data_IF_377234052783
#
_entry.id   IF_377234052783
#
_cell.length_a   1.000
_cell.length_b   1.000
_cell.length_c   1.000
_cell.angle_alpha   90.00
_cell.angle_beta   90.00
_cell.angle_gamma   90.00
#
_symmetry.space_group_name_H-M   'P 1'
#
loop_
_entity.id
_entity.type
_entity.pdbx_description
1 polymer ?
#
# COMPACT_ATOMS: atom_id res chain seq x y z
N UNK A 1 -6.24 13.22 -25.28
CA UNK A 1 -4.84 13.92 -26.11
C UNK A 1 -3.78 13.20 -25.55
N UNK A 2 -2.87 12.62 -27.01
CA UNK A 2 -1.73 11.94 -26.97
C UNK A 2 -0.32 12.94 -25.54
N UNK A 3 -0.66 12.75 -24.34
CA UNK A 3 0.67 13.02 -23.76
C UNK A 3 1.56 12.48 -23.69
N UNK A 4 2.47 13.19 -24.38
CA UNK A 4 3.99 12.78 -24.40
C UNK A 4 4.61 12.48 -22.80
N UNK A 5 4.63 10.87 -23.20
CA UNK A 5 5.50 10.26 -21.64
C UNK A 5 6.58 11.04 -20.64
N UNK A 6 6.16 11.67 -19.98
CA UNK A 6 6.90 12.61 -19.03
C UNK A 6 8.32 11.41 -19.01
N UNK A 7 9.44 11.93 -19.50
CA UNK A 7 10.71 11.84 -18.61
C UNK A 7 11.48 12.59 -18.08
N UNK A 8 11.35 13.73 -17.98
CA UNK A 8 12.35 14.59 -17.05
C UNK A 8 11.93 15.08 -15.78
N UNK A 9 12.47 15.91 -14.82
CA UNK A 9 11.79 16.68 -13.66
C UNK A 9 10.63 17.74 -14.29
N UNK A 10 10.78 18.61 -14.84
CA UNK A 10 10.39 19.63 -15.66
C UNK A 10 8.82 18.90 -16.42
N UNK A 11 9.09 17.75 -17.08
CA UNK A 11 7.75 17.47 -17.58
C UNK A 11 6.91 17.05 -16.83
N UNK A 12 7.54 16.21 -15.36
CA UNK A 12 6.48 15.55 -14.59
C UNK A 12 5.99 16.87 -13.68
N UNK A 13 6.99 17.99 -13.68
CA UNK A 13 6.55 19.21 -12.74
C UNK A 13 5.07 19.49 -13.68
N UNK A 14 5.04 19.93 -14.45
CA UNK A 14 4.07 20.60 -15.57
C UNK A 14 3.31 19.82 -15.48
N UNK A 15 2.97 18.19 -15.51
CA UNK A 15 1.84 17.44 -15.49
C UNK A 15 1.66 17.52 -13.80
N UNK A 16 2.17 17.64 -13.34
CA UNK A 16 1.42 17.99 -11.46
C UNK A 16 0.81 19.60 -11.69
N UNK A 17 1.46 20.46 -12.41
CA UNK A 17 0.54 22.11 -12.96
C UNK A 17 -0.92 21.50 -13.13
N UNK A 18 -0.73 20.66 -13.97
CA UNK A 18 -2.01 20.49 -14.59
C UNK A 18 -2.92 19.20 -13.54
N UNK A 19 -2.21 18.24 -13.29
CA UNK A 19 -2.93 17.79 -12.68
C UNK A 19 -3.87 18.07 -11.11
N UNK A 20 -3.38 18.56 -10.44
CA UNK A 20 -3.64 18.95 -8.89
C UNK A 20 -4.58 20.25 -9.16
N UNK A 21 -4.86 20.96 -9.57
CA UNK A 21 -6.19 21.73 -9.76
C UNK A 21 -7.55 20.58 -9.90
N UNK A 22 -7.06 19.61 -10.31
CA UNK A 22 -8.32 18.55 -10.61
C UNK A 22 -8.51 17.25 -10.15
N UNK A 23 -8.14 17.35 -8.93
CA UNK A 23 -8.03 16.58 -7.69
C UNK A 23 -9.30 15.76 -7.55
N UNK A 24 -9.84 14.74 -7.39
CA UNK A 24 -11.21 14.02 -7.40
C UNK A 24 -10.47 13.99 -5.48
N UNK A 25 -11.65 14.22 -4.90
CA UNK A 25 -10.92 14.52 -3.18
C UNK A 25 -12.35 13.87 -2.30
N UNK A 26 -13.26 13.66 -2.62
CA UNK A 26 -14.49 13.12 -2.09
C UNK A 26 -14.45 11.76 -1.92
N UNK A 27 -15.47 11.04 -1.43
CA UNK A 27 -14.94 9.61 -0.91
C UNK A 27 -16.31 8.92 -2.63
N UNK A 28 -15.85 7.78 -2.64
CA UNK A 28 -16.42 6.83 -3.89
C UNK A 28 -17.12 6.36 -3.01
N UNK A 29 -18.71 6.27 -3.21
CA UNK A 29 -19.54 5.35 -2.29
C UNK A 29 -20.31 5.11 -3.73
N UNK A 30 -21.36 3.83 -3.68
CA UNK A 30 -22.28 3.41 -4.95
C UNK A 30 -22.48 3.86 -6.08
N UNK A 31 -21.17 3.73 -6.52
CA UNK A 31 -20.69 4.42 -8.29
C UNK A 31 -20.29 5.78 -8.38
N UNK A 32 -20.55 6.80 -7.04
CA UNK A 32 -20.36 8.27 -7.35
C UNK A 32 -19.74 8.81 -6.23
N UNK A 33 -18.92 9.93 -6.90
CA UNK A 33 -18.74 10.96 -5.41
C UNK A 33 -18.96 11.69 -4.81
N UNK A 34 -19.02 11.08 -3.55
CA UNK A 34 -20.24 11.79 -2.50
C UNK A 34 -19.07 13.06 -1.79
N UNK A 35 -19.81 14.66 -0.81
CA UNK A 35 -19.40 14.58 0.03
C UNK A 35 -19.62 13.62 1.13
N UNK A 36 -19.10 13.91 2.49
CA UNK A 36 -18.91 13.22 3.65
C UNK A 36 -20.83 13.73 4.06
N UNK A 37 -21.43 13.06 4.94
CA UNK A 37 -22.66 13.32 5.78
C UNK A 37 -22.19 14.47 6.52
N UNK A 38 -20.91 14.83 7.00
CA UNK A 38 -20.82 15.77 8.04
C UNK A 38 -20.15 17.14 6.94
N UNK A 39 -19.97 17.16 5.61
CA UNK A 39 -19.29 17.89 4.94
C UNK A 39 -17.28 17.94 5.68
N UNK A 40 -17.42 17.08 6.48
CA UNK A 40 -15.39 17.32 7.22
C UNK A 40 -14.51 17.00 5.94
N UNK A 41 -13.33 17.90 6.10
CA UNK A 41 -12.46 17.27 4.62
C UNK A 41 -11.05 17.42 6.16
N UNK A 42 -10.16 16.90 5.28
CA UNK A 42 -8.36 16.80 5.94
C UNK A 42 -7.57 17.47 4.33
N UNK A 43 -6.38 17.76 5.03
CA UNK A 43 -5.74 18.17 3.70
C UNK A 43 -4.89 17.11 3.50
N UNK A 44 -4.26 16.64 2.34
CA UNK A 44 -3.21 16.22 1.71
C UNK A 44 -1.87 17.39 1.62
N UNK A 45 -0.80 16.63 1.89
CA UNK A 45 0.07 17.98 1.70
C UNK A 45 1.11 17.12 1.17
N UNK A 46 1.97 17.07 -0.17
CA UNK A 46 3.14 17.08 -0.45
C UNK A 46 4.19 17.29 0.27
N UNK A 47 4.81 16.10 1.05
CA UNK A 47 6.30 15.91 1.82
C UNK A 47 7.53 16.58 1.45
N UNK A 48 7.37 16.85 0.23
CA UNK A 48 8.55 17.06 -0.44
C UNK A 48 8.23 19.06 -0.32
N UNK A 49 7.19 19.23 -0.48
CA UNK A 49 7.49 20.87 -0.40
C UNK A 49 6.57 21.78 0.28
N UNK A 50 5.65 20.47 1.48
CA UNK A 50 4.72 21.24 2.46
C UNK A 50 3.77 21.68 1.97
N UNK A 51 3.51 21.82 0.60
CA UNK A 51 2.48 22.70 0.00
C UNK A 51 1.10 21.27 0.15
N UNK A 52 -0.35 21.88 0.20
CA UNK A 52 -1.67 21.54 0.06
C UNK A 52 -1.85 20.77 -1.11
N UNK A 53 -2.32 19.81 -1.38
CA UNK A 53 -2.43 19.44 -2.77
C UNK A 53 -4.54 19.17 -2.87
N UNK A 54 -4.84 18.97 -2.14
CA UNK A 54 -6.44 19.32 -1.98
C UNK A 54 -7.13 18.92 -0.34
N UNK A 55 -8.07 19.46 -0.64
CA UNK A 55 -9.38 18.78 0.95
C UNK A 55 -10.30 17.87 0.56
N UNK A 56 -9.31 16.41 1.11
CA UNK A 56 -10.34 15.04 1.04
C UNK A 56 -11.26 14.93 1.96
N UNK A 57 -12.35 14.41 1.59
CA UNK A 57 -13.42 13.86 2.63
C UNK A 57 -12.78 13.06 3.55
N UNK A 58 -13.24 13.59 5.07
CA UNK A 58 -12.77 12.96 5.82
C UNK A 58 -14.37 11.91 6.56
N UNK A 59 -14.20 10.46 6.38
CA UNK A 59 -15.19 10.25 5.96
C UNK A 59 -15.22 9.61 7.92
N UNK A 60 -16.65 9.34 8.61
CA UNK A 60 -16.77 8.93 9.49
C UNK A 60 -17.64 7.80 10.01
N UNK A 61 -18.68 7.56 10.91
CA UNK A 61 -19.83 6.05 10.77
C UNK A 61 -20.52 6.13 10.20
N UNK A 62 -21.39 7.34 10.08
CA UNK A 62 -22.56 7.82 9.18
C UNK A 62 -22.05 7.31 7.19
N UNK A 63 -20.90 7.73 6.78
CA UNK A 63 -20.43 7.15 5.53
C UNK A 63 -20.08 6.06 5.63
N UNK A 64 -19.72 5.17 6.46
CA UNK A 64 -18.89 3.84 6.38
C UNK A 64 -20.20 2.82 7.04
N UNK A 65 -21.30 3.13 7.56
CA UNK A 65 -22.97 2.72 7.49
C UNK A 65 -23.46 2.43 6.32
N UNK A 66 -23.64 3.55 5.57
CA UNK A 66 -23.72 4.05 4.25
C UNK A 66 -23.19 2.81 3.19
N UNK A 67 -21.81 2.88 3.01
CA UNK A 67 -21.14 1.93 1.98
C UNK A 67 -20.83 0.35 2.86
N UNK A 68 -21.24 0.16 3.97
CA UNK A 68 -21.50 -1.14 4.06
C UNK A 68 -22.76 -1.33 3.92
N UNK A 69 -23.86 -0.55 3.97
CA UNK A 69 -25.31 -0.87 3.50
C UNK A 69 -25.00 -0.97 1.69
N UNK A 70 -24.65 -0.51 1.06
CA UNK A 70 -24.43 -0.20 -0.63
C UNK A 70 -23.65 -1.09 -0.67
N UNK A 71 -22.58 -2.13 0.08
CA UNK A 71 -21.42 -3.04 -0.30
C UNK A 71 -22.67 -4.24 -0.15
N UNK A 72 -23.33 -4.89 0.30
CA UNK A 72 -24.01 -5.60 1.25
C UNK A 72 -24.77 -5.97 -0.06
N UNK A 73 -25.78 -5.03 -0.03
CA UNK A 73 -26.68 -4.57 -0.96
C UNK A 73 -25.79 -5.32 -2.25
N UNK A 74 -24.94 -4.88 -2.75
CA UNK A 74 -24.19 -4.91 -4.50
C UNK A 74 -24.18 -6.67 -4.35
N UNK A 75 -23.62 -6.83 -3.38
CA UNK A 75 -23.46 -8.45 -2.99
C UNK A 75 -24.80 -9.43 -2.81
N UNK A 76 -25.71 -9.36 -2.22
CA UNK A 76 -27.19 -9.67 -2.35
C UNK A 76 -27.31 -9.74 -3.50
N UNK A 77 -27.74 -8.70 -4.78
CA UNK A 77 -27.71 -8.54 -6.13
C UNK A 77 -26.95 -9.53 -6.73
N UNK A 78 -26.16 -9.59 -6.26
CA UNK A 78 -25.36 -10.65 -7.07
C UNK A 78 -24.94 -10.51 -8.17
N UNK A 79 -24.79 -8.90 -8.98
CA UNK A 79 -24.64 -8.63 -10.68
C UNK A 79 -22.41 -8.73 -10.37
N UNK A 80 -22.41 -9.15 -9.03
CA UNK A 80 -20.76 -9.26 -9.07
C UNK A 80 -20.43 -10.50 -9.12
N UNK A 81 -21.50 -11.00 -7.57
CA UNK A 81 -21.01 -12.05 -6.62
C UNK A 81 -21.11 -13.34 -7.27
N UNK A 82 -22.38 -13.39 -8.07
CA UNK A 82 -23.04 -14.36 -8.88
C UNK A 82 -22.70 -14.28 -10.41
N UNK A 83 -21.68 -13.32 -11.32
CA UNK A 83 -21.13 -12.80 -12.29
C UNK A 83 -20.31 -14.00 -13.04
N UNK A 84 -20.74 -14.51 -13.98
CA UNK A 84 -19.85 -15.90 -14.24
C UNK A 84 -18.22 -15.49 -14.24
N UNK A 85 -17.32 -16.67 -13.80
CA UNK A 85 -15.65 -16.55 -13.77
C UNK A 85 -15.19 -16.00 -15.06
N UNK A 86 -14.97 -16.06 -16.27
CA UNK A 86 -15.37 -15.58 -17.38
C UNK A 86 -15.21 -14.26 -17.28
N UNK A 87 -16.32 -13.71 -16.77
CA UNK A 87 -16.79 -12.18 -17.29
C UNK A 87 -16.34 -11.23 -16.25
N UNK A 88 -16.20 -11.87 -14.53
CA UNK A 88 -15.29 -11.18 -13.58
C UNK A 88 -13.67 -10.99 -14.16
N UNK A 89 -13.14 -11.80 -14.32
CA UNK A 89 -11.51 -11.82 -14.96
C UNK A 89 -11.48 -10.88 -16.26
N UNK A 90 -12.55 -10.53 -17.41
CA UNK A 90 -12.60 -9.44 -17.94
C UNK A 90 -12.66 -8.32 -17.87
N UNK A 91 -13.80 -8.08 -16.35
CA UNK A 91 -14.00 -7.00 -15.58
C UNK A 91 -12.46 -6.13 -15.34
N UNK A 92 -12.20 -6.93 -14.44
CA UNK A 92 -10.71 -7.11 -13.89
C UNK A 92 -9.39 -6.43 -14.28
N UNK A 93 -9.74 -7.99 -16.06
CA UNK A 93 -8.59 -7.62 -17.12
C UNK A 93 -8.67 -6.08 -17.63
N UNK A 94 -10.21 -5.43 -17.76
CA UNK A 94 -10.16 -4.23 -17.96
C UNK A 94 -9.16 -2.94 -17.02
N UNK A 95 -9.72 -3.04 -15.79
CA UNK A 95 -9.42 -2.28 -14.77
C UNK A 95 -7.98 -2.47 -15.25
N UNK A 96 -7.13 -3.22 -14.84
CA UNK A 96 -5.30 -3.43 -15.23
C UNK A 96 -5.00 -2.71 -16.56
N UNK A 97 -5.94 -2.58 -17.81
CA UNK A 97 -5.89 -1.87 -18.90
C UNK A 97 -5.90 -0.58 -18.62
N UNK A 98 -6.83 0.07 -17.66
CA UNK A 98 -7.34 1.35 -17.56
C UNK A 98 -6.45 2.17 -16.76
N UNK A 99 -5.70 0.89 -15.72
CA UNK A 99 -4.27 1.33 -14.60
C UNK A 99 -3.24 1.54 -15.87
N UNK A 100 -3.30 0.85 -16.58
CA UNK A 100 -1.69 1.08 -17.47
C UNK A 100 -1.95 2.30 -18.59
N UNK A 101 -3.21 2.51 -19.08
CA UNK A 101 -3.32 3.90 -19.98
C UNK A 101 -2.85 4.62 -18.84
N UNK A 102 -2.99 5.06 -17.78
CA UNK A 102 -3.25 5.76 -16.46
C UNK A 102 -2.28 5.87 -15.69
N UNK A 103 -1.27 5.00 -15.83
CA UNK A 103 0.21 4.84 -15.20
C UNK A 103 0.76 5.65 -14.35
N UNK A 104 0.97 6.46 -15.37
CA UNK A 104 1.74 8.18 -15.30
C UNK A 104 1.24 8.78 -14.12
N UNK A 105 0.09 9.01 -14.70
CA UNK A 105 -0.75 9.58 -13.95
C UNK A 105 -1.02 8.96 -12.25
N UNK A 106 -1.50 8.02 -12.34
CA UNK A 106 -1.36 7.52 -10.90
C UNK A 106 -0.20 7.30 -10.50
N UNK A 107 1.17 7.03 -10.59
CA UNK A 107 2.67 6.86 -10.30
C UNK A 107 2.85 8.81 -9.51
N UNK A 108 2.33 9.53 -10.08
CA UNK A 108 2.23 11.31 -9.99
C UNK A 108 1.30 11.29 -8.83
N UNK A 109 0.86 10.77 -8.58
CA UNK A 109 -0.22 10.70 -7.69
C UNK A 109 0.36 10.03 -6.16
N UNK A 110 1.42 9.03 -5.97
CA UNK A 110 1.33 8.32 -5.40
C UNK A 110 3.03 8.90 -5.40
N UNK A 111 3.35 9.52 -5.74
CA UNK A 111 4.92 10.41 -5.67
C UNK A 111 4.50 11.67 -5.00
N UNK A 112 3.07 12.04 -5.40
CA UNK A 112 3.00 13.75 -4.96
C UNK A 112 2.41 13.26 -3.22
N UNK A 113 2.08 12.62 -2.59
CA UNK A 113 0.74 12.38 -2.11
C UNK A 113 1.52 11.81 -0.95
N UNK A 114 2.58 11.35 -1.34
CA UNK A 114 3.57 9.87 -0.31
C UNK A 114 5.10 10.25 -0.21
N UNK A 115 5.82 11.01 -1.48
CA UNK A 115 7.03 11.18 -1.61
C UNK A 115 8.14 10.73 -2.18
N UNK A 116 7.41 9.23 -2.35
CA UNK A 116 8.64 8.82 -2.59
C UNK A 116 9.22 8.95 -4.64
N UNK A 117 10.35 9.01 -5.07
CA UNK A 117 10.68 8.72 -6.18
C UNK A 117 9.85 8.15 -7.70
N UNK A 118 9.67 9.00 -8.24
CA UNK A 118 8.43 9.36 -9.20
C UNK A 118 8.92 7.85 -10.25
N UNK A 119 10.14 7.14 -10.67
CA UNK A 119 10.69 5.85 -10.91
C UNK A 119 9.87 4.81 -10.16
N UNK A 120 10.40 5.07 -8.79
CA UNK A 120 9.81 3.85 -7.69
C UNK A 120 8.08 3.95 -7.62
N UNK A 121 7.30 4.93 -7.96
CA UNK A 121 5.94 4.81 -7.90
C UNK A 121 5.78 4.35 -9.31
N UNK A 122 6.16 4.13 -10.48
CA UNK A 122 6.39 3.72 -11.96
C UNK A 122 6.50 2.01 -11.88
N UNK A 123 7.03 1.61 -11.09
CA UNK A 123 7.35 -0.09 -10.75
C UNK A 123 6.40 0.06 -9.78
N UNK A 124 5.91 0.72 -8.84
CA UNK A 124 4.88 0.41 -8.11
C UNK A 124 3.60 0.15 -8.81
N UNK A 125 3.37 1.15 -9.86
CA UNK A 125 2.19 1.12 -10.31
C UNK A 125 2.27 -0.09 -11.36
N UNK A 126 3.19 -0.62 -11.96
CA UNK A 126 3.52 -1.57 -12.80
C UNK A 126 3.34 -2.94 -11.95
N UNK A 127 3.71 -2.66 -10.52
CA UNK A 127 3.61 -4.04 -9.60
C UNK A 127 1.86 -4.34 -9.18
N UNK A 128 1.03 -3.07 -9.27
CA UNK A 128 -0.32 -3.17 -8.66
C UNK A 128 -1.06 -3.68 -9.92
N UNK A 129 -0.35 -3.12 -11.77
CA UNK A 129 -1.25 -3.51 -12.45
C UNK A 129 -1.21 -4.87 -12.73
N UNK A 130 0.38 -5.64 -12.57
CA UNK A 130 0.39 -6.63 -12.53
C UNK A 130 -0.22 -7.79 -11.99
N UNK A 131 -0.21 -7.48 -10.22
CA UNK A 131 -1.06 -8.33 -9.75
C UNK A 131 -2.50 -8.35 -9.35
N UNK A 132 -3.11 -7.15 -10.45
CA UNK A 132 -4.42 -7.37 -10.66
C UNK A 132 -4.81 -8.03 -12.00
N UNK A 133 -3.60 -8.38 -12.67
CA UNK A 133 -4.48 -9.03 -14.15
C UNK A 133 -3.62 -10.74 -13.70
N UNK A 134 -2.71 -10.86 -12.58
CA UNK A 134 -2.19 -12.43 -12.48
C UNK A 134 -3.34 -12.55 -11.63
N UNK A 135 -3.99 -12.02 -10.88
CA UNK A 135 -5.86 -12.37 -9.89
C UNK A 135 -6.91 -12.48 -11.08
N UNK A 136 -6.33 -11.85 -11.87
CA UNK A 136 -7.77 -12.09 -12.96
C UNK A 136 -7.92 -12.83 -13.63
N UNK A 137 -6.39 -13.14 -14.24
CA UNK A 137 -6.04 -14.59 -15.00
C UNK A 137 -6.58 -15.77 -14.40
N UNK A 138 -5.99 -15.72 -13.11
CA UNK A 138 -6.37 -16.85 -11.95
C UNK A 138 -7.86 -17.33 -11.66
N UNK A 139 -8.62 -16.52 -12.31
CA UNK A 139 -10.24 -16.97 -11.36
C UNK A 139 -10.58 -18.05 -11.93
N UNK A 140 -10.47 -18.46 -13.17
CA UNK A 140 -11.21 -19.81 -14.30
C UNK A 140 -10.32 -20.77 -13.59
N UNK A 141 -9.62 -21.08 -13.02
CA UNK A 141 -8.43 -21.77 -13.21
C UNK A 141 -8.08 -22.35 -11.62
N UNK A 142 -8.62 -21.57 -10.60
CA UNK A 142 -8.97 -22.17 -9.59
C UNK A 142 -10.20 -23.57 -9.33
N UNK A 143 -9.72 -24.44 -9.09
CA UNK A 143 -10.82 -26.05 -8.89
C UNK A 143 -11.06 -26.24 -7.50
N UNK A 144 -12.20 -26.47 -7.20
CA UNK A 144 -12.62 -27.37 -6.14
C UNK A 144 -12.72 -28.64 -6.07
N UNK A 145 -13.26 -29.19 -4.62
CA UNK A 145 -12.54 -30.63 -4.38
C UNK A 145 -14.10 -31.40 -4.57
N UNK A 146 -13.65 -32.45 -4.78
CA UNK A 146 -14.98 -34.09 -4.72
C UNK A 146 -13.86 -35.04 -3.58
N UNK A 147 -14.38 -34.95 -2.74
CA UNK A 147 -14.37 -36.07 -1.69
C UNK A 147 -14.24 -37.17 -1.80
N UNK A 148 -13.27 -38.41 -1.59
CA UNK A 148 -13.41 -39.80 -2.20
C UNK A 148 -14.91 -40.31 -0.85
N UNK A 149 -16.25 -40.67 -1.06
CA UNK A 149 -16.84 -40.79 -0.87
C UNK A 149 -16.98 -42.16 -1.27
N UNK A 150 -18.23 -43.12 -0.53
CA UNK A 150 -18.95 -43.81 -1.05
C UNK A 150 -20.04 -43.93 -1.99
N UNK A 151 -20.34 -44.93 -2.93
CA UNK A 151 -21.14 -44.66 -3.74
C UNK A 151 -22.57 -44.09 -3.76
N UNK A 152 -22.88 -44.33 -2.42
CA UNK A 152 -24.29 -43.77 -2.48
C UNK A 152 -24.19 -42.10 -1.82
N UNK A 153 -23.09 -41.31 -1.99
CA UNK A 153 -22.97 -40.06 -1.59
C UNK A 153 -22.25 -39.79 -2.62
N UNK A 154 -21.94 -38.25 -2.14
CA UNK A 154 -21.29 -36.89 -3.19
C UNK A 154 -20.97 -35.93 -2.25
N UNK A 155 -19.44 -35.72 -1.68
CA UNK A 155 -18.57 -34.91 -0.99
C UNK A 155 -18.23 -33.95 -1.73
N UNK A 156 -18.51 -32.63 -1.97
CA UNK A 156 -18.20 -31.69 -2.54
C UNK A 156 -17.43 -30.61 -1.77
N UNK A 157 -16.24 -29.78 -1.91
CA UNK A 157 -15.42 -29.13 -1.07
C UNK A 157 -15.70 -27.81 -2.11
N UNK A 158 -16.15 -26.29 -1.59
CA UNK A 158 -16.48 -25.45 -2.68
C UNK A 158 -15.65 -24.20 -1.81
N UNK A 159 -15.47 -23.22 -3.01
CA UNK A 159 -15.11 -21.58 -1.79
C UNK A 159 -16.22 -20.63 -2.81
N UNK A 160 -16.76 -19.85 -1.58
CA UNK A 160 -17.85 -18.97 -2.16
C UNK A 160 -16.80 -17.54 -1.43
N UNK A 161 -17.48 -16.50 -2.07
CA UNK A 161 -17.08 -15.06 -1.65
C UNK A 161 -17.67 -14.55 -0.63
N UNK A 162 -16.92 -14.08 0.74
CA UNK A 162 -17.16 -13.99 1.96
C UNK A 162 -18.61 -12.93 2.09
N UNK A 163 -18.43 -11.78 1.03
CA UNK A 163 -19.13 -11.25 1.33
C UNK A 163 -18.68 -9.41 1.56
N UNK A 164 -18.94 -9.03 2.18
CA UNK A 164 -18.66 -7.58 2.43
C UNK A 164 -17.04 -7.36 3.06
N UNK A 165 -15.93 -6.85 2.32
CA UNK A 165 -14.26 -7.17 2.92
C UNK A 165 -14.06 -5.65 2.78
N UNK A 166 -13.72 -5.03 4.05
CA UNK A 166 -12.93 -3.86 4.67
C UNK A 166 -11.62 -3.90 4.15
N UNK A 167 -11.14 -2.91 3.32
CA UNK A 167 -9.35 -3.22 3.32
C UNK A 167 -9.17 -1.89 3.74
N UNK A 168 -8.00 -2.18 4.64
CA UNK A 168 -7.35 -0.85 5.13
C UNK A 168 -6.01 -1.05 4.83
N UNK A 169 -5.01 0.29 3.93
CA UNK A 169 -4.20 -0.15 3.61
C UNK A 169 -3.45 1.08 4.29
N UNK A 170 -1.74 0.99 4.27
CA UNK A 170 -1.23 1.96 4.67
C UNK A 170 -0.42 3.02 3.37
N UNK A 171 0.37 3.85 3.58
CA UNK A 171 0.44 4.71 3.38
C UNK A 171 2.09 4.54 2.40
N UNK A 172 2.92 3.91 2.73
CA UNK A 172 4.38 3.49 1.98
C UNK A 172 4.21 3.12 0.62
N UNK A 173 3.14 2.32 0.22
CA UNK A 173 3.28 1.64 -0.97
C UNK A 173 1.62 2.13 -1.72
N UNK A 174 1.24 3.05 -1.79
CA UNK A 174 -0.47 2.72 -1.66
C UNK A 174 -1.22 2.30 -2.68
N UNK A 175 -1.11 2.70 -3.96
CA UNK A 175 -1.66 1.70 -4.66
C UNK A 175 -1.01 0.36 -5.13
N UNK A 176 -0.04 0.10 -4.97
CA UNK A 176 0.32 -1.39 -4.85
C UNK A 176 -0.37 -2.48 -3.51
N UNK A 177 -0.21 -1.85 -2.26
CA UNK A 177 -1.14 -3.02 -1.44
C UNK A 177 -2.57 -2.54 -1.41
N UNK A 178 -3.25 -1.34 -2.30
CA UNK A 178 -4.48 -1.16 -2.81
C UNK A 178 -4.93 -2.93 -3.42
N UNK A 179 -4.00 -2.85 -4.33
CA UNK A 179 -4.09 -3.74 -5.52
C UNK A 179 -3.59 -5.10 -5.03
N UNK A 180 -3.05 -5.87 -4.12
CA UNK A 180 -2.93 -6.82 -2.98
C UNK A 180 -3.87 -6.94 -2.40
N UNK A 181 -5.05 -5.86 -2.15
CA UNK A 181 -5.93 -6.29 -1.27
C UNK A 181 -7.62 -6.78 -2.00
N UNK A 182 -7.78 -5.62 -3.29
CA UNK A 182 -8.28 -5.51 -3.71
C UNK A 182 -8.49 -6.50 -4.84
N UNK A 183 -7.74 -6.71 -5.44
CA UNK A 183 -7.71 -7.90 -6.27
C UNK A 183 -7.96 -9.48 -6.04
N UNK A 184 -7.13 -9.98 -5.12
CA UNK A 184 -8.14 -11.31 -4.79
C UNK A 184 -9.91 -11.16 -3.60
N UNK A 185 -9.80 -9.87 -3.49
CA UNK A 185 -10.92 -10.17 -2.80
C UNK A 185 -12.54 -10.02 -3.69
N UNK A 186 -12.33 -8.93 -5.04
CA UNK A 186 -12.88 -9.01 -5.67
C UNK A 186 -12.84 -9.68 -6.86
N UNK A 187 -12.30 -11.16 -7.05
CA UNK A 187 -11.61 -11.66 -8.08
C UNK A 187 -12.97 -13.17 -7.61
N UNK A 188 -13.30 -13.26 -6.65
CA UNK A 188 -14.06 -14.46 -6.03
C UNK A 188 -15.55 -14.00 -5.90
N UNK A 189 -15.74 -12.28 -6.03
CA UNK A 189 -17.01 -11.72 -5.98
C UNK A 189 -17.53 -11.06 -4.88
N UNK A 190 -16.48 -10.56 -3.79
CA UNK A 190 -16.96 -10.03 -2.73
C UNK A 190 -17.17 -8.26 -3.15
N UNK A 191 -17.82 -8.15 -2.64
CA UNK A 191 -18.27 -6.26 -2.59
C UNK A 191 -16.55 -5.93 -1.65
N UNK A 192 -16.00 -4.70 -1.75
CA UNK A 192 -15.18 -3.98 -0.99
C UNK A 192 -15.09 -2.52 -0.78
N UNK A 193 -14.96 -2.41 0.56
CA UNK A 193 -14.50 -1.06 1.24
C UNK A 193 -13.32 -0.63 1.52
N UNK A 194 -12.93 -0.20 0.57
CA UNK A 194 -11.20 0.57 0.71
C UNK A 194 -11.42 1.86 1.52
N UNK A 195 -10.58 1.51 2.51
CA UNK A 195 -10.34 2.54 3.59
C UNK A 195 -8.48 3.03 3.24
N UNK A 196 -7.97 3.40 2.18
CA UNK A 196 -6.78 4.58 2.46
C UNK A 196 -6.35 5.15 3.50
N UNK A 197 -5.12 5.07 4.03
CA UNK A 197 -4.74 5.82 5.04
C UNK A 197 -4.73 7.40 4.24
N UNK A 198 -5.21 8.13 5.16
CA UNK A 198 -5.38 9.80 5.30
C UNK A 198 -3.73 10.45 4.88
N UNK A 199 -2.68 10.02 4.65
CA UNK A 199 -1.59 9.82 4.58
C UNK A 199 -0.96 10.28 3.06
N UNK A 200 -2.00 8.93 2.22
CA UNK A 200 -1.95 8.94 1.06
C UNK A 200 -3.22 8.43 0.26
N UNK A 201 -4.10 9.45 0.39
CA UNK A 201 -5.92 8.59 -0.16
C UNK A 201 -5.93 9.22 -1.79
N UNK A 202 -5.15 9.75 -2.44
CA UNK A 202 -5.10 10.05 -4.14
C UNK A 202 -5.01 9.08 -5.05
N UNK A 203 -4.45 8.27 -5.12
CA UNK A 203 -4.55 7.42 -5.94
C UNK A 203 -5.68 6.13 -6.04
N UNK A 204 -6.49 5.84 -4.33
CA UNK A 204 -7.04 5.19 -4.23
C UNK A 204 -8.51 5.71 -5.17
N UNK A 205 -8.65 7.14 -4.38
CA UNK A 205 -9.70 8.05 -4.99
C UNK A 205 -9.79 8.25 -6.72
N UNK A 206 -8.67 7.81 -7.52
CA UNK A 206 -8.65 7.91 -8.69
C UNK A 206 -8.94 6.33 -9.51
N UNK A 207 -7.85 5.57 -8.87
CA UNK A 207 -8.18 4.14 -9.01
C UNK A 207 -10.13 3.74 -9.05
N UNK A 208 -11.17 4.59 -8.03
CA UNK A 208 -12.36 4.32 -8.20
C UNK A 208 -12.82 5.09 -9.19
N UNK A 209 -12.84 5.73 -10.04
CA UNK A 209 -13.23 6.26 -11.01
C UNK A 209 -12.44 4.95 -12.68
N UNK A 210 -11.79 4.60 -12.41
CA UNK A 210 -11.37 3.34 -13.20
C UNK A 210 -11.85 2.44 -13.13
N UNK A 211 -12.41 2.21 -11.57
CA UNK A 211 -12.79 0.81 -11.87
C UNK A 211 -14.63 0.86 -12.12
N UNK A 212 -14.64 1.73 -12.18
CA UNK A 212 -15.83 2.31 -12.42
C UNK A 212 -16.37 2.42 -13.78
N UNK A 213 -15.43 2.99 -14.76
CA UNK A 213 -14.96 2.68 -16.17
C UNK A 213 -14.78 1.10 -16.63
N UNK A 214 -14.37 0.40 -15.86
CA UNK A 214 -13.82 -0.84 -15.92
C UNK A 214 -15.48 -1.68 -15.99
N UNK A 215 -16.35 -1.36 -15.68
CA UNK A 215 -17.51 -1.67 -14.97
C UNK A 215 -18.26 -2.43 -14.50
N UNK A 216 -17.21 -2.29 -13.20
CA UNK A 216 -17.35 -2.83 -12.01
C UNK A 216 -18.76 -2.45 -11.27
N UNK A 217 -19.96 -3.25 -10.96
CA UNK A 217 -20.78 -2.63 -10.87
C UNK A 217 -20.97 -1.81 -9.39
N UNK A 218 -22.06 -0.73 -9.12
CA UNK A 218 -22.72 0.08 -7.81
C UNK A 218 -21.95 -1.08 -6.65
N UNK A 219 -21.86 0.08 -5.88
CA UNK A 219 -21.97 -0.45 -4.54
C UNK A 219 -20.43 -1.89 -3.90
N UNK A 220 -19.74 -2.21 -5.02
CA UNK A 220 -18.77 -3.49 -5.27
C UNK A 220 -17.84 -2.69 -4.95
N UNK A 221 -17.52 -2.18 -5.69
CA UNK A 221 -16.22 -1.34 -5.05
C UNK A 221 -16.09 0.77 -4.39
N UNK A 222 -15.87 0.60 -3.26
CA UNK A 222 -15.93 2.03 -2.64
C UNK A 222 -14.75 2.29 -2.36
N UNK A 223 -14.52 3.90 -1.91
CA UNK A 223 -13.17 3.90 -1.52
C UNK A 223 -13.97 5.41 -0.22
N UNK A 224 -13.34 5.25 0.89
CA UNK A 224 -13.73 6.24 2.32
C UNK A 224 -12.50 6.73 2.57
N UNK A 225 -11.82 7.99 2.13
CA UNK A 225 -10.99 8.60 2.83
C UNK A 225 -11.49 9.10 4.10
N UNK A 226 -9.93 9.22 4.98
CA UNK A 226 -10.61 9.58 6.55
C UNK A 226 -9.90 8.99 7.77
N UNK A 227 -9.43 9.28 8.98
CA UNK A 227 -8.76 8.41 9.90
C UNK A 227 -8.87 7.46 10.09
N UNK A 228 -7.58 6.47 10.62
CA UNK A 228 -8.01 5.52 11.33
C UNK A 228 -8.67 4.73 12.20
N UNK A 229 -8.69 6.16 13.33
CA UNK A 229 -9.57 6.10 14.69
C UNK A 229 -11.36 6.72 14.21
N UNK A 230 -11.56 7.12 12.96
CA UNK A 230 -12.78 7.47 12.66
C UNK A 230 -13.43 6.44 11.87
N UNK A 231 -13.14 6.34 10.82
CA UNK A 231 -14.18 5.15 9.74
C UNK A 231 -13.39 4.08 9.68
N UNK A 232 -11.95 3.87 9.89
CA UNK A 232 -11.52 2.79 9.71
C UNK A 232 -12.14 2.09 11.01
N UNK A 233 -11.88 2.50 12.49
CA UNK A 233 -12.32 1.68 13.69
C UNK A 233 -13.71 1.39 13.25
N UNK A 234 -14.65 2.50 12.49
CA UNK A 234 -16.19 1.98 12.28
C UNK A 234 -16.21 1.19 11.40
N UNK A 235 -15.75 0.75 10.52
CA UNK A 235 -15.77 -0.47 9.36
C UNK A 235 -15.39 -2.14 10.39
N UNK A 236 -14.20 -1.66 11.15
CA UNK A 236 -13.79 -2.79 12.06
C UNK A 236 -14.44 -3.54 12.70
N UNK A 237 -15.68 -2.61 13.55
CA UNK A 237 -16.91 -2.69 14.44
C UNK A 237 -17.91 -3.09 13.88
N UNK A 238 -18.54 -2.68 12.50
CA UNK A 238 -19.32 -2.97 11.97
C UNK A 238 -20.03 -4.15 11.91
N UNK A 239 -20.99 -4.47 12.33
CA UNK A 239 -21.17 -5.89 12.37
C UNK A 239 -21.79 -6.80 10.77
N UNK A 240 -21.91 -6.01 9.37
CA UNK A 240 -21.82 -6.01 8.34
C UNK A 240 -20.94 -6.00 7.80
N UNK A 241 -19.73 -5.94 8.16
CA UNK A 241 -18.33 -6.75 7.32
C UNK A 241 -17.94 -7.96 7.34
N UNK A 242 -17.71 -8.59 6.86
CA UNK A 242 -17.97 -10.22 7.10
C UNK A 242 -15.71 -10.84 7.11
N UNK A 243 -15.38 -9.72 6.30
CA UNK A 243 -13.57 -9.32 6.51
C UNK A 243 -13.06 -8.41 6.85
N UNK A 244 -11.91 -8.09 7.69
CA UNK A 244 -11.29 -7.22 7.43
C UNK A 244 -10.11 -7.44 6.91
N UNK A 245 -9.12 -6.97 5.73
CA UNK A 245 -7.92 -6.99 5.69
C UNK A 245 -7.25 -5.67 5.74
N UNK A 246 -6.00 -5.95 6.36
CA UNK A 246 -5.26 -4.65 7.07
C UNK A 246 -3.78 -4.84 6.63
N UNK A 247 -3.11 -3.75 6.34
CA UNK A 247 -1.70 -4.05 6.12
C UNK A 247 -1.41 -2.46 7.03
N UNK A 248 -0.31 -2.82 8.39
CA UNK A 248 -0.19 -1.33 8.70
C UNK A 248 0.88 -1.85 9.83
N UNK A 249 0.83 -0.84 11.16
CA UNK A 249 1.19 -0.93 12.15
C UNK A 249 0.92 -2.65 13.01
N UNK A 250 2.14 -3.00 13.77
CA UNK A 250 1.54 -4.11 14.88
C UNK A 250 0.26 -3.88 15.90
N UNK A 251 0.49 -2.03 16.42
CA UNK A 251 -0.53 -1.68 17.02
C UNK A 251 -1.50 -1.90 16.86
N UNK A 252 -2.34 -0.85 15.49
CA UNK A 252 -3.62 -1.13 14.94
C UNK A 252 -3.65 -2.58 14.58
N UNK A 253 -2.78 -3.39 14.27
CA UNK A 253 -3.44 -4.78 13.79
C UNK A 253 -3.80 -5.24 14.90
N UNK A 254 -3.24 -5.23 16.24
CA UNK A 254 -3.88 -6.02 17.41
C UNK A 254 -5.00 -5.07 17.40
N UNK A 255 -4.60 -4.17 17.76
CA UNK A 255 -6.10 -2.86 18.21
C UNK A 255 -7.74 -3.45 17.03
N UNK A 256 -7.22 -3.82 15.66
CA UNK A 256 -8.66 -4.36 14.56
C UNK A 256 -9.04 -5.53 15.23
N UNK A 257 -7.78 -6.76 15.57
CA UNK A 257 -8.26 -7.96 15.95
C UNK A 257 -9.29 -8.10 17.17
N UNK A 258 -9.02 -7.10 18.42
CA UNK A 258 -9.70 -6.40 19.10
C UNK A 258 -11.10 -6.13 19.11
N UNK A 259 -11.41 -5.51 17.81
CA UNK A 259 -12.37 -4.90 17.37
C UNK A 259 -13.41 -5.95 16.89
N UNK A 260 -12.93 -6.53 15.88
CA UNK A 260 -13.36 -7.86 15.55
C UNK A 260 -13.69 -8.85 16.46
N UNK A 261 -13.52 -9.07 17.57
CA UNK A 261 -13.73 -10.43 18.70
C UNK A 261 -14.86 -9.26 19.33
N UNK A 262 -14.98 -7.83 19.62
CA UNK A 262 -16.16 -7.07 20.04
C UNK A 262 -17.02 -6.64 19.02
N UNK A 263 -17.00 -7.17 18.00
CA UNK A 263 -18.70 -7.17 17.01
C UNK A 263 -18.76 -8.41 16.87
N UNK A 264 -18.34 -8.91 15.84
CA UNK A 264 -19.11 -9.91 14.65
C UNK A 264 -18.75 -11.42 14.23
N UNK A 265 -17.32 -11.36 14.95
CA UNK A 265 -15.81 -12.17 14.68
C UNK A 265 -15.83 -12.34 13.08
N UNK A 266 -15.59 -11.18 12.24
CA UNK A 266 -15.24 -10.92 11.03
C UNK A 266 -13.89 -11.53 10.95
N UNK A 267 -13.05 -12.08 10.06
CA UNK A 267 -12.26 -12.61 9.48
C UNK A 267 -11.20 -11.46 9.52
N UNK A 268 -10.21 -11.75 10.06
CA UNK A 268 -9.29 -10.37 10.38
C UNK A 268 -7.63 -10.81 9.57
N UNK A 269 -7.43 -10.50 8.65
CA UNK A 269 -6.13 -10.95 8.01
C UNK A 269 -4.89 -9.47 8.09
N UNK A 270 -4.01 -10.03 8.82
CA UNK A 270 -2.96 -8.93 8.96
C UNK A 270 -1.26 -8.79 8.39
N UNK A 271 -0.96 -7.72 7.85
CA UNK A 271 0.30 -7.66 7.39
C UNK A 271 0.89 -6.28 8.44
N UNK A 272 1.75 -7.17 9.60
CA UNK A 272 2.11 -5.79 10.17
C UNK A 272 3.83 -5.48 10.35
N UNK A 273 4.13 -4.98 10.74
CA UNK A 273 5.71 -4.34 10.52
C UNK A 273 6.62 -5.36 10.90
N UNK A 274 7.84 -5.38 9.80
CA UNK A 274 8.57 -6.03 10.16
C UNK A 274 9.86 -5.72 10.94
N UNK A 275 11.09 -6.61 11.24
CA UNK A 275 12.46 -6.23 11.63
C UNK A 275 13.50 -6.92 10.43
N UNK A 276 13.35 -7.45 9.37
CA UNK A 276 14.08 -8.24 8.40
C UNK A 276 15.33 -8.52 8.78
N UNK A 277 15.68 -9.42 9.06
CA UNK A 277 17.72 -9.92 8.95
C UNK A 277 18.26 -10.12 7.39
N UNK A 278 19.05 -9.19 7.08
CA UNK A 278 19.83 -9.70 5.82
C UNK A 278 20.96 -10.40 6.21
N UNK A 279 21.16 -11.38 5.84
CA UNK A 279 22.09 -12.20 6.02
C UNK A 279 23.27 -12.38 5.58
N UNK A 280 24.74 -12.15 5.51
CA UNK A 280 26.43 -12.49 4.53
C UNK A 280 27.07 -13.03 5.12
N UNK A 281 26.96 -14.54 4.28
CA UNK A 281 28.12 -15.27 4.64
C UNK A 281 29.60 -14.89 3.83
N UNK A 282 30.70 -15.46 4.26
CA UNK A 282 31.96 -15.21 3.75
C UNK A 282 31.95 -15.81 1.92
N UNK A 283 31.49 -16.47 1.96
CA UNK A 283 31.34 -17.78 0.80
C UNK A 283 30.05 -16.84 -0.39
N UNK A 284 29.40 -15.82 -0.05
CA UNK A 284 28.89 -15.31 -1.24
C UNK A 284 29.75 -14.66 -2.51
N UNK A 285 28.94 -15.32 -3.39
CA UNK A 285 29.66 -14.74 -4.82
C UNK A 285 30.49 -13.65 -5.50
N UNK A 286 29.55 -12.73 -5.03
CA UNK A 286 29.70 -11.64 -5.73
C UNK A 286 29.44 -10.49 -3.98
N UNK A 287 30.57 -9.86 -3.91
CA UNK A 287 30.10 -9.19 -2.49
C UNK A 287 30.14 -7.87 -2.65
N UNK A 288 30.38 -7.41 -3.83
CA UNK A 288 29.82 -5.53 -4.09
C UNK A 288 28.96 -5.58 -4.73
N UNK A 289 27.68 -6.49 -5.23
CA UNK A 289 26.68 -6.42 -5.83
C UNK A 289 25.50 -6.43 -4.61
N UNK A 290 26.41 -8.16 -3.96
CA UNK A 290 25.55 -8.40 -2.14
C UNK A 290 25.50 -6.98 -1.19
N UNK A 291 26.68 -6.04 -1.36
CA UNK A 291 26.34 -5.04 -0.55
C UNK A 291 25.77 -3.86 -1.20
N UNK A 292 25.73 -3.95 -2.44
CA UNK A 292 24.73 -2.71 -3.08
C UNK A 292 23.24 -3.02 -3.06
N UNK A 293 22.86 -4.66 -3.09
CA UNK A 293 21.44 -4.94 -2.43
C UNK A 293 21.06 -4.52 -0.84
N UNK A 294 22.36 -4.73 -0.16
CA UNK A 294 21.59 -4.51 1.18
C UNK A 294 22.06 -2.84 2.02
N UNK A 295 22.55 -2.39 0.85
CA UNK A 295 21.93 -0.64 0.98
C UNK A 295 20.99 -0.50 0.50
N UNK A 296 20.39 -0.86 -0.60
CA UNK A 296 19.15 -0.58 -1.36
C UNK A 296 17.95 -1.15 -0.59
N UNK A 297 18.17 -2.32 -0.14
CA UNK A 297 17.32 -3.04 1.17
C UNK A 297 16.89 -2.18 2.78
N UNK A 298 17.72 -0.90 2.93
CA UNK A 298 17.15 -0.49 3.58
C UNK A 298 17.14 1.54 3.17
N UNK A 299 17.91 1.72 1.85
CA UNK A 299 17.44 2.88 1.97
C UNK A 299 16.06 3.10 0.87
N UNK A 300 15.61 2.04 0.09
CA UNK A 300 14.68 1.78 -0.89
C UNK A 300 13.24 2.51 -0.81
N UNK A 301 12.70 3.39 -0.82
CA UNK A 301 11.66 3.96 -0.62
C UNK A 301 11.53 4.83 0.74
N UNK A 302 12.69 5.22 1.38
CA UNK A 302 13.47 5.71 2.32
C UNK A 302 13.46 4.97 3.35
N UNK A 303 13.25 3.83 3.63
CA UNK A 303 13.28 2.60 4.19
C UNK A 303 12.12 2.48 4.90
N UNK A 304 10.76 3.14 4.48
CA UNK A 304 9.38 2.95 5.25
C UNK A 304 9.02 1.74 4.13
N UNK A 305 9.58 0.45 3.95
CA UNK A 305 9.27 -0.73 4.19
C UNK A 305 9.39 -1.73 4.91
N UNK A 306 7.94 -2.65 4.81
CA UNK A 306 7.97 -3.45 5.80
C UNK A 306 8.73 -4.55 6.06
N UNK A 307 8.99 -4.95 4.87
CA UNK A 307 10.55 -5.89 4.85
C UNK A 307 11.54 -5.66 4.74
N UNK A 308 11.91 -4.09 4.55
CA UNK A 308 13.00 -3.26 4.72
C UNK A 308 14.23 -4.21 5.44
N UNK A 309 15.48 -4.31 4.56
CA UNK A 309 16.73 -5.23 5.14
C UNK A 309 17.22 -3.95 6.56
N UNK A 310 16.43 -3.64 7.51
CA UNK A 310 16.82 -3.31 8.64
C UNK A 310 17.71 -4.07 9.53
N UNK A 311 18.13 -4.69 9.45
CA UNK A 311 19.30 -5.58 10.38
C UNK A 311 20.27 -6.38 9.24
N UNK A 312 21.30 -5.87 9.37
CA UNK A 312 22.25 -6.53 8.20
C UNK A 312 23.17 -7.40 9.23
N UNK A 313 23.48 -8.78 9.17
CA UNK A 313 24.32 -9.80 9.76
C UNK A 313 24.83 -10.21 9.06
N UNK A 314 26.82 -10.04 9.41
CA UNK A 314 27.72 -10.31 7.95
C UNK A 314 28.62 -11.43 9.11
N UNK A 315 29.08 -12.50 8.47
CA UNK A 315 30.13 -13.29 8.51
C UNK A 315 31.10 -12.61 9.24
N UNK A 316 31.79 -12.83 10.43
CA UNK A 316 32.96 -11.83 11.34
C UNK A 316 34.05 -11.74 10.22
N UNK A 317 34.33 -12.69 9.47
CA UNK A 317 35.62 -12.51 8.52
C UNK A 317 35.88 -12.04 7.63
N UNK A 318 34.39 -11.32 6.60
CA UNK A 318 33.69 -10.42 5.99
C UNK A 318 33.73 -9.24 6.54
N UNK A 319 33.34 -8.69 7.57
CA UNK A 319 32.54 -7.77 7.96
C UNK A 319 32.75 -6.61 7.84
N UNK A 320 34.57 -6.28 8.03
CA UNK A 320 34.98 -4.48 7.99
C UNK A 320 34.59 -5.05 6.11
N UNK A 321 35.56 -5.52 5.17
CA UNK A 321 35.17 -5.31 3.89
C UNK A 321 33.78 -5.54 3.76
N UNK A 322 32.84 -5.83 3.82
CA UNK A 322 31.36 -5.75 3.61
C UNK A 322 31.05 -4.38 4.32
N UNK A 323 31.25 -4.20 5.36
CA UNK A 323 30.79 -2.70 5.34
C UNK A 323 31.25 -1.44 4.79
N UNK A 324 32.71 -1.50 4.36
CA UNK A 324 32.86 -0.60 3.18
C UNK A 324 32.51 -0.51 2.16
N UNK A 325 32.48 -1.73 1.37
CA UNK A 325 31.32 -1.64 0.11
C UNK A 325 30.05 -1.12 0.16
N UNK A 326 29.00 -1.46 1.68
CA UNK A 326 27.78 -0.80 1.75
C UNK A 326 27.40 0.74 1.78
N UNK A 327 28.45 1.05 2.75
CA UNK A 327 28.77 2.83 3.01
C UNK A 327 29.24 3.27 1.05
N UNK A 328 30.00 2.76 0.59
CA UNK A 328 30.04 3.27 -0.40
C UNK A 328 29.18 2.51 -1.88
N UNK A 329 28.10 1.92 -1.79
CA UNK A 329 26.66 1.94 -2.45
C UNK A 329 25.88 3.24 -1.54
N UNK A 330 25.55 3.20 -0.35
CA UNK A 330 25.03 4.26 -0.09
C UNK A 330 25.26 5.45 -0.54
N UNK A 331 26.51 6.15 -0.75
CA UNK A 331 26.67 7.30 -1.29
C UNK A 331 26.03 7.47 -2.91
N UNK A 332 25.50 7.09 -3.58
CA UNK A 332 24.55 7.39 -3.97
C UNK A 332 23.16 7.02 -4.20
N UNK A 333 22.65 6.93 -2.77
CA UNK A 333 21.18 6.48 -2.37
C UNK A 333 20.59 7.70 -1.47
N UNK A 334 21.79 9.10 -2.02
CA UNK A 334 20.77 10.67 -1.23
C UNK A 334 19.48 10.89 -1.29
N UNK A 335 18.86 11.42 -0.51
CA UNK A 335 17.83 12.49 -0.94
C UNK A 335 17.95 13.11 -2.17
N UNK A 336 16.61 13.21 -2.63
CA UNK A 336 16.87 14.35 -4.02
C UNK A 336 15.55 14.36 -4.09
N UNK A 337 15.20 15.09 -5.33
CA UNK A 337 13.68 15.75 -5.39
C UNK A 337 12.93 14.37 -5.99
N UNK A 338 11.61 14.19 -5.28
CA UNK A 338 10.82 12.88 -5.93
C UNK A 338 10.44 12.90 -7.13
N UNK A 339 10.22 14.13 -8.06
CA UNK A 339 9.72 13.96 -9.28
C UNK A 339 10.85 14.20 -10.15
N UNK A 340 12.36 14.34 -9.91
CA UNK A 340 13.54 13.90 -10.09
C UNK A 340 13.79 12.29 -10.54
N UNK A 341 13.42 11.85 -11.85
CA UNK A 341 13.66 10.48 -12.38
C UNK A 341 14.93 9.54 -12.06
N UNK A 342 16.29 10.94 -11.73
CA UNK A 342 17.29 10.17 -11.50
C UNK A 342 17.52 9.91 -9.45
N UNK A 343 16.13 10.94 -9.07
CA UNK A 343 16.65 10.51 -7.49
C UNK A 343 16.50 8.85 -6.93
N UNK A 344 17.09 8.58 -6.39
CA UNK A 344 17.11 7.39 -5.80
C UNK A 344 16.15 7.63 -4.31
N UNK A 345 15.89 8.16 -3.43
CA UNK A 345 14.95 8.43 -2.02
C UNK A 345 14.67 9.77 -2.50
N UNK A 346 13.12 9.77 -1.50
CA UNK A 346 12.04 11.20 -1.91
C UNK A 346 12.43 11.60 -0.60
N UNK A 347 10.83 12.29 -0.21
CA UNK A 347 10.88 12.85 1.15
C UNK A 347 9.88 11.97 1.87
N UNK A 348 10.16 11.74 3.26
CA UNK A 348 9.48 10.25 4.27
C UNK A 348 8.03 11.18 4.30
N UNK A 349 7.39 10.30 4.43
CA UNK A 349 5.70 10.49 4.30
C UNK A 349 5.14 12.01 5.38
N UNK A 350 5.68 12.01 6.00
CA UNK A 350 5.45 13.81 6.58
C UNK A 350 6.09 13.95 8.20
N UNK A 351 6.19 14.95 8.67
CA UNK A 351 7.09 15.16 9.41
C UNK A 351 7.02 14.66 10.93
N UNK A 352 5.95 13.59 11.16
CA UNK A 352 5.43 12.86 12.21
C UNK A 352 6.83 11.55 12.32
N UNK A 353 6.15 11.09 10.67
CA UNK A 353 7.24 9.60 10.58
C UNK A 353 8.98 10.37 10.49
N UNK A 354 9.10 11.75 10.02
CA UNK A 354 10.57 12.04 10.07
C UNK A 354 11.10 12.30 11.33
N UNK A 355 10.41 13.04 12.04
CA UNK A 355 10.71 13.09 14.07
C UNK A 355 10.90 11.82 14.68
N UNK A 356 10.27 10.94 14.12
CA UNK A 356 9.92 9.32 14.94
C UNK A 356 11.64 8.91 14.00
N UNK A 357 11.54 9.09 12.97
CA UNK A 357 13.07 8.46 12.77
C UNK A 357 13.96 8.79 13.41
N UNK A 358 14.17 10.53 13.44
CA UNK A 358 15.25 11.00 14.30
C UNK A 358 15.02 10.66 15.62
N UNK A 359 14.24 10.52 16.28
CA UNK A 359 14.27 10.01 17.85
C UNK A 359 14.90 8.60 17.45
N UNK A 360 14.69 7.72 16.58
CA UNK A 360 15.32 6.40 16.87
C UNK A 360 17.00 5.89 16.05
N UNK A 361 17.25 7.05 15.68
CA UNK A 361 18.69 7.71 14.88
C UNK A 361 19.59 8.40 16.32
N UNK A 362 18.94 9.34 17.17
CA UNK A 362 19.48 9.76 18.44
C UNK A 362 19.42 8.48 19.67
N UNK A 363 18.17 7.54 19.58
CA UNK A 363 18.49 6.56 20.70
C UNK A 363 19.45 4.98 20.22
N UNK A 364 19.86 5.30 18.84
CA UNK A 364 20.94 4.50 18.25
C UNK A 364 22.28 4.75 18.75
N UNK A 365 22.05 6.11 18.45
CA UNK A 365 23.65 6.77 18.95
C UNK A 365 23.98 6.67 20.58
N UNK A 366 23.22 7.07 21.48
CA UNK A 366 22.89 6.81 22.88
C UNK A 366 23.86 5.63 23.58
N UNK A 367 22.63 4.58 22.79
CA UNK A 367 22.91 3.11 23.46
C UNK A 367 24.39 2.98 22.65
N UNK A 368 24.97 3.26 21.40
CA UNK A 368 25.93 2.90 20.71
C UNK A 368 27.50 3.40 22.02
N UNK A 369 26.79 4.64 22.27
CA UNK A 369 28.16 5.36 23.39
C UNK A 369 27.83 4.68 24.67
N UNK A 370 27.12 4.37 24.71
CA UNK A 370 26.50 3.87 26.42
C UNK A 370 27.47 2.12 26.29
N UNK A 371 27.26 1.61 25.08
CA UNK A 371 27.76 -0.05 25.10
C UNK A 371 29.28 0.20 24.48
N UNK A 372 29.69 1.28 23.54
CA UNK A 372 31.08 1.52 24.34
C UNK A 372 31.80 1.75 25.43
N UNK A 373 31.03 2.17 26.56
CA UNK A 373 31.21 2.70 27.70
C UNK A 373 31.17 1.53 28.95
N UNK A 374 30.50 0.76 28.53
CA UNK A 374 30.36 -0.41 29.44
C UNK A 374 31.12 -1.75 28.23
N UNK A 375 30.69 -1.80 27.05
CA UNK A 375 31.23 -3.04 26.56
C UNK A 375 32.38 -2.71 25.47
N UNK A 376 33.39 -3.48 25.46
CA UNK A 376 34.84 -2.73 24.48
C UNK A 376 34.83 -3.41 23.26
N UNK A 377 34.21 -3.91 22.03
CA UNK A 377 34.24 -4.22 21.13
C UNK A 377 33.08 -3.81 20.18
N UNK A 378 32.25 -2.24 21.32
CA UNK A 378 31.40 -2.04 19.76
C UNK A 378 31.96 -1.17 18.68
N UNK A 379 32.09 -1.66 17.67
CA UNK A 379 32.93 -0.91 16.64
C UNK A 379 31.63 -0.07 15.91
N UNK A 380 31.11 1.21 15.86
CA UNK A 380 30.08 1.88 15.38
C UNK A 380 30.75 2.66 14.42
N UNK A 381 30.45 2.70 13.38
CA UNK A 381 30.19 3.23 12.28
C UNK A 381 29.18 4.48 12.18
N UNK A 382 29.97 5.82 11.90
CA UNK A 382 28.54 6.76 11.60
C UNK A 382 28.55 7.29 10.20
N UNK A 383 27.97 6.92 9.13
CA UNK A 383 27.19 7.76 8.07
C UNK A 383 27.51 9.19 8.54
N UNK A 384 28.17 10.38 8.26
CA UNK A 384 28.55 11.32 7.65
C UNK A 384 28.00 11.51 6.48
N UNK A 385 26.77 12.26 6.19
CA UNK A 385 26.34 12.80 4.99
C UNK A 385 26.92 13.88 4.76
N UNK A 386 27.32 14.29 3.63
CA UNK A 386 28.69 15.51 3.32
C UNK A 386 27.27 16.55 3.77
N UNK A 387 27.27 17.89 3.93
CA UNK A 387 26.77 18.59 4.39
C UNK A 387 26.36 19.52 3.78
#
# INVERSE_FOLDING_TARGET
>A
MNATTPTTKAAWQAMAETLIPHLESRAFINDTFVDTAGGETFATVNPATGETLARVASCDVADAELAVSCARAAHIRGEWARLAPGRRKQTLLRLAELMEAHQHELALLDTLDMGKPISSSLGDIDGAIGCLRYTAEGIDKVFGEVAPTGNDSLGLVLREPIGVVAAIVPWNFPLMMTAWKIAPALAPGNSVILKPSEKSPLSALRLASLAREAGLPRGVFQVLPGFGHTVGKALALSMQVDCLAFTGSTQVGKQLMQYAGQSNLKRVYLECGGKSPNLVFADCKDLDQVASHAAAAIFHNQGEVCIAGSRLLVETSIREEFVERVLKAAENMQPGDPLDPGSFMGAMVDETQYRRVLDYIGNGRDKSLHALTEYTELKTVWMALAP
#
